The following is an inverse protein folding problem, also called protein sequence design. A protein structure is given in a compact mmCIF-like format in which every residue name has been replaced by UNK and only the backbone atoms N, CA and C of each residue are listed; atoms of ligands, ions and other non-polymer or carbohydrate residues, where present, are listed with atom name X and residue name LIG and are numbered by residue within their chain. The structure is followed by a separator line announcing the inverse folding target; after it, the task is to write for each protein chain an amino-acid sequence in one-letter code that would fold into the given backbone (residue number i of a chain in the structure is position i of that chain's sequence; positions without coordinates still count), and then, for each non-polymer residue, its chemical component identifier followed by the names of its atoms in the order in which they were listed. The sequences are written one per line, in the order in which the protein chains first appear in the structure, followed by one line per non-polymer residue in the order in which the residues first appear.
data_IF_815107107410
#
_entry.id   IF_815107107410
#
_cell.length_a   1.000
_cell.length_b   1.000
_cell.length_c   1.000
_cell.angle_alpha   90.00
_cell.angle_beta   90.00
_cell.angle_gamma   90.00
#
_symmetry.space_group_name_H-M   'P 1'
#
loop_
_entity.id
_entity.type
_entity.pdbx_description
1 polymer ?
#
# COMPACT_ATOMS: atom_id res chain seq x y z
N UNK A 1 -12.81 14.16 -41.01
CA UNK A 1 -12.77 13.01 -39.54
C UNK A 1 -11.02 12.39 -39.75
N UNK A 2 -10.51 12.38 -41.07
CA UNK A 2 -8.60 11.96 -40.89
C UNK A 2 -7.86 12.66 -39.85
N UNK A 3 -8.52 14.05 -39.71
CA UNK A 3 -7.74 14.99 -38.75
C UNK A 3 -8.01 14.48 -37.21
N UNK A 4 -9.27 13.77 -37.43
CA UNK A 4 -9.91 13.81 -35.96
C UNK A 4 -9.47 12.51 -35.53
N UNK A 5 -9.13 11.93 -36.37
CA UNK A 5 -8.71 10.25 -35.66
C UNK A 5 -7.33 10.47 -35.81
N UNK A 6 -6.22 10.73 -36.25
CA UNK A 6 -5.09 11.25 -35.97
C UNK A 6 -4.87 12.28 -34.40
N UNK A 7 -6.10 13.04 -34.31
CA UNK A 7 -5.66 13.82 -32.57
C UNK A 7 -6.00 12.77 -31.51
N UNK A 8 -7.03 11.70 -31.65
CA UNK A 8 -7.53 10.78 -30.95
C UNK A 8 -6.38 9.73 -30.93
N UNK A 9 -5.87 9.03 -31.75
CA UNK A 9 -4.79 8.11 -31.92
C UNK A 9 -3.50 9.08 -31.38
N UNK A 10 -3.46 10.22 -31.19
CA UNK A 10 -1.69 10.86 -30.99
C UNK A 10 -2.74 11.19 -29.07
N UNK A 11 -3.79 11.25 -28.54
CA UNK A 11 -3.72 11.39 -27.57
C UNK A 11 -3.90 10.18 -26.66
N UNK A 12 -4.38 9.16 -27.24
CA UNK A 12 -3.97 7.80 -26.94
C UNK A 12 -2.89 7.26 -26.69
N UNK A 13 -1.88 7.72 -27.31
CA UNK A 13 -0.36 7.09 -27.13
C UNK A 13 0.23 8.33 -26.75
N UNK A 14 0.08 9.32 -25.83
CA UNK A 14 0.69 10.02 -24.67
C UNK A 14 -0.02 9.50 -23.94
N UNK A 15 -1.11 9.47 -23.67
CA UNK A 15 -1.62 8.81 -22.43
C UNK A 15 -1.31 7.17 -21.44
N UNK A 16 -0.75 6.48 -22.92
CA UNK A 16 -0.37 5.31 -23.00
C UNK A 16 0.84 5.34 -22.30
N UNK A 17 1.76 6.50 -22.84
CA UNK A 17 3.13 6.76 -22.10
C UNK A 17 2.80 7.25 -20.73
N UNK A 18 2.10 8.48 -20.72
CA UNK A 18 2.20 8.45 -19.13
C UNK A 18 1.89 7.54 -18.16
N UNK A 19 0.20 6.46 -18.37
CA UNK A 19 0.30 5.09 -17.47
C UNK A 19 1.42 4.77 -17.32
N UNK A 20 2.36 4.18 -18.61
CA UNK A 20 3.86 3.37 -18.28
C UNK A 20 4.82 4.11 -17.28
N UNK A 21 5.09 5.56 -17.91
CA UNK A 21 5.95 6.40 -16.85
C UNK A 21 5.35 6.37 -15.28
N UNK A 22 4.26 6.39 -15.12
CA UNK A 22 4.10 6.36 -13.47
C UNK A 22 3.86 4.91 -12.63
N UNK A 23 4.16 4.53 -13.66
CA UNK A 23 3.75 2.71 -13.33
C UNK A 23 5.29 2.06 -12.76
N UNK A 24 6.18 3.10 -14.02
CA UNK A 24 7.75 2.60 -14.01
C UNK A 24 8.65 3.43 -12.87
N UNK A 25 7.79 4.51 -11.98
CA UNK A 25 8.20 5.35 -10.75
C UNK A 25 7.55 3.69 -9.47
N UNK A 26 6.76 2.86 -9.53
CA UNK A 26 6.87 2.15 -8.56
C UNK A 26 7.68 0.95 -8.68
N UNK A 27 8.55 0.88 -6.89
CA UNK A 27 9.64 0.00 -7.34
C UNK A 27 9.33 -1.01 -5.95
N UNK A 28 8.18 -1.10 -5.16
CA UNK A 28 7.74 -2.04 -4.41
C UNK A 28 6.62 -1.96 -4.21
N UNK A 29 6.03 -3.09 -3.94
CA UNK A 29 4.61 -3.65 -3.52
C UNK A 29 4.66 -3.92 -2.45
N UNK A 30 3.60 -3.52 -1.40
CA UNK A 30 3.91 -4.25 0.07
C UNK A 30 2.72 -4.44 0.65
N UNK A 31 2.47 -5.80 1.29
CA UNK A 31 1.16 -5.24 2.25
C UNK A 31 1.77 -5.69 3.69
N UNK A 32 1.19 -4.56 4.75
CA UNK A 32 1.32 -4.30 5.80
C UNK A 32 0.06 -4.79 6.61
N UNK A 33 0.25 -5.85 7.53
CA UNK A 33 -1.02 -6.42 8.48
C UNK A 33 -0.84 -5.41 10.20
N UNK A 34 -1.76 -5.04 10.42
CA UNK A 34 -1.74 -4.48 11.76
C UNK A 34 -2.22 -5.50 12.75
N UNK A 35 -2.10 -5.57 13.49
CA UNK A 35 -2.84 -7.01 14.00
C UNK A 35 -3.26 -6.02 15.94
N UNK A 36 -4.45 -6.31 16.26
CA UNK A 36 -4.61 -6.35 17.76
C UNK A 36 -5.77 -4.58 17.40
N UNK A 37 -6.30 -4.73 19.07
CA UNK A 37 -7.10 -3.20 18.98
C UNK A 37 -6.29 -2.08 19.08
N UNK A 38 -4.89 -2.07 20.05
CA UNK A 38 -4.35 -1.25 19.80
C UNK A 38 -3.24 -1.18 18.89
N UNK A 39 -3.11 -1.78 17.88
CA UNK A 39 -1.90 -2.30 17.16
C UNK A 39 -0.55 -2.70 17.04
N UNK A 40 -0.83 -3.38 18.23
CA UNK A 40 0.16 -4.05 19.01
C UNK A 40 1.42 -5.06 17.95
N UNK A 41 1.06 -5.24 16.81
CA UNK A 41 1.70 -6.12 16.24
C UNK A 41 1.58 -5.57 14.77
N UNK A 42 2.56 -5.27 14.08
CA UNK A 42 2.97 -5.09 12.81
C UNK A 42 3.66 -6.08 11.61
N UNK A 43 3.26 -6.84 11.12
CA UNK A 43 3.73 -7.46 9.66
C UNK A 43 4.01 -7.20 8.24
N UNK A 44 5.25 -7.74 7.98
CA UNK A 44 4.80 -7.01 6.23
C UNK A 44 4.96 -8.29 5.36
N UNK A 45 4.61 -7.73 4.27
CA UNK A 45 5.06 -8.91 2.83
C UNK A 45 5.25 -8.34 2.08
N UNK A 46 6.49 -8.36 1.26
CA UNK A 46 6.76 -8.15 0.21
C UNK A 46 5.86 -8.73 -1.05
N UNK A 47 5.10 -8.28 -2.00
CA UNK A 47 4.16 -8.74 -3.02
C UNK A 47 5.36 -8.86 -4.02
N UNK A 48 5.92 -10.22 -4.49
CA UNK A 48 6.43 -10.67 -5.65
C UNK A 48 6.08 -9.97 -6.67
N UNK A 49 6.65 -9.18 -7.70
CA UNK A 49 6.42 -8.47 -8.90
C UNK A 49 5.36 -9.45 -10.42
N UNK A 50 5.53 -10.62 -9.91
CA UNK A 50 4.92 -11.58 -10.53
C UNK A 50 3.04 -12.15 -9.90
N UNK A 51 2.66 -11.69 -9.34
CA UNK A 51 1.73 -11.96 -8.45
C UNK A 51 0.80 -10.62 -8.71
N UNK A 52 -0.38 -11.12 -9.52
CA UNK A 52 -1.21 -10.20 -9.56
C UNK A 52 -2.39 -10.28 -8.44
N UNK A 53 -2.45 -10.92 -7.84
CA UNK A 53 -3.33 -11.06 -6.74
C UNK A 53 -3.11 -11.61 -5.12
N UNK A 54 -3.22 -10.52 -4.16
CA UNK A 54 -3.04 -11.48 -3.32
C UNK A 54 -4.43 -11.27 -2.24
N UNK A 55 -4.51 -12.45 -1.44
CA UNK A 55 -5.72 -13.15 -0.37
C UNK A 55 -5.44 -13.21 0.86
N UNK A 56 -6.10 -12.92 1.64
CA UNK A 56 -6.19 -13.40 2.84
C UNK A 56 -5.53 -14.85 3.53
N UNK A 57 -5.78 -16.05 2.28
CA UNK A 57 -5.08 -17.43 3.10
C UNK A 57 -3.80 -17.30 2.04
N UNK A 58 -3.58 -16.20 1.58
CA UNK A 58 -2.10 -16.18 1.43
C UNK A 58 -0.90 -15.85 3.05
N UNK A 59 -1.83 -15.32 3.62
CA UNK A 59 -1.15 -15.08 4.76
C UNK A 59 -1.70 -16.16 6.52
N UNK A 60 -2.86 -16.28 6.37
CA UNK A 60 -3.61 -16.91 6.69
C UNK A 60 -4.14 -18.44 6.49
N UNK A 61 -4.03 -19.79 7.58
CA UNK A 61 -4.51 -21.00 7.16
C UNK A 61 -5.99 -20.67 7.33
N UNK A 62 -6.59 -19.92 8.24
CA UNK A 62 -8.11 -19.94 8.81
C UNK A 62 -8.61 -18.26 8.68
N UNK A 63 -9.46 -18.68 7.14
CA UNK A 63 -10.02 -17.78 6.07
C UNK A 63 -11.07 -17.19 6.65
N UNK A 64 -11.51 -17.29 8.40
CA UNK A 64 -12.31 -16.32 9.08
C UNK A 64 -12.01 -15.55 9.62
N UNK A 65 -10.42 -14.96 9.45
CA UNK A 65 -10.50 -14.27 10.23
C UNK A 65 -11.16 -12.49 9.14
N UNK A 66 -11.37 -11.36 9.78
CA UNK A 66 -12.07 -10.27 9.62
C UNK A 66 -11.21 -9.25 9.56
N UNK A 67 -10.48 -9.37 7.94
CA UNK A 67 -9.40 -8.05 7.51
C UNK A 67 -9.75 -6.99 7.01
N UNK A 68 -9.41 -6.14 7.70
CA UNK A 68 -10.22 -4.75 6.96
C UNK A 68 -8.88 -3.83 6.37
N UNK A 69 -9.82 -3.49 5.15
CA UNK A 69 -8.95 -2.70 4.12
C UNK A 69 -9.03 -1.38 4.66
N UNK A 70 -7.35 -0.81 5.54
CA UNK A 70 -7.80 0.83 6.28
C UNK A 70 -7.37 2.06 5.24
N UNK A 71 -6.31 1.27 4.07
CA UNK A 71 -5.58 2.53 3.30
C UNK A 71 -4.18 1.90 2.45
N UNK A 72 -3.70 3.39 2.01
CA UNK A 72 -2.53 3.08 1.31
C UNK A 72 -1.91 3.72 1.77
N UNK A 73 -0.68 3.70 2.20
CA UNK A 73 0.70 4.48 2.34
C UNK A 73 1.54 3.89 1.15
N UNK A 74 1.69 5.28 0.37
CA UNK A 74 2.69 5.89 -0.82
C UNK A 74 3.94 6.95 -0.57
N UNK A 75 5.18 5.77 -0.15
CA UNK A 75 6.03 6.26 0.38
C UNK A 75 7.11 7.14 -0.96
N UNK A 76 7.44 8.29 -0.69
CA UNK A 76 8.20 8.77 -2.31
C UNK A 76 9.46 8.57 -1.52
N UNK A 77 10.73 8.02 -1.92
CA UNK A 77 12.10 8.04 -1.65
C UNK A 77 12.92 9.49 -2.55
N UNK A 78 14.23 9.23 -2.26
CA UNK A 78 14.59 10.21 -2.45
C UNK A 78 14.75 10.68 -4.16
N UNK A 79 14.96 9.66 -4.89
CA UNK A 79 15.05 9.22 -6.19
C UNK A 79 13.39 9.18 -7.19
N UNK A 80 12.39 10.00 -6.51
CA UNK A 80 10.90 10.13 -6.67
C UNK A 80 10.50 8.74 -7.07
N UNK A 81 11.12 7.86 -6.67
CA UNK A 81 10.41 6.37 -6.53
C UNK A 81 9.86 6.36 -5.54
N UNK A 82 8.66 5.16 -5.89
CA UNK A 82 7.65 5.08 -4.96
C UNK A 82 7.58 3.97 -4.59
N UNK A 83 7.65 3.19 -3.39
CA UNK A 83 6.97 2.27 -2.52
C UNK A 83 5.37 2.33 -1.90
N UNK A 84 4.61 1.41 -2.29
CA UNK A 84 3.57 1.48 -2.02
C UNK A 84 3.10 0.43 -0.87
N UNK A 85 2.39 1.19 0.03
CA UNK A 85 2.16 -0.14 1.25
C UNK A 85 0.30 -0.44 1.20
N UNK A 86 0.15 -1.00 0.74
CA UNK A 86 -1.36 -1.85 1.03
C UNK A 86 -1.79 -2.07 2.70
N UNK A 87 -2.13 -0.90 3.40
CA UNK A 87 -2.68 -1.53 4.62
C UNK A 87 -4.06 -1.80 5.03
N UNK A 88 -3.77 -3.47 6.38
CA UNK A 88 -4.76 -3.86 6.22
C UNK A 88 -4.83 -4.47 8.02
N UNK A 89 -6.04 -3.80 8.79
CA UNK A 89 -5.86 -4.30 9.98
C UNK A 89 -6.71 -5.71 10.85
N UNK A 90 -6.54 -6.20 11.52
CA UNK A 90 -7.22 -7.11 12.32
C UNK A 90 -7.07 -6.99 13.30
N UNK A 91 -8.40 -6.80 13.93
CA UNK A 91 -8.88 -5.91 15.36
C UNK A 91 -9.43 -7.23 15.86
N UNK A 92 -8.90 -7.82 16.53
CA UNK A 92 -8.67 -9.42 17.41
C UNK A 92 -7.68 -8.71 18.68
N UNK A 93 -8.33 -9.32 20.04
CA UNK A 93 -7.55 -9.61 20.96
C UNK A 93 -6.57 -11.30 21.35
N UNK A 94 -7.31 -11.79 20.28
CA UNK A 94 -6.54 -13.16 20.49
C UNK A 94 -5.44 -13.16 19.55
N UNK A 95 -4.11 -14.49 20.04
CA UNK A 95 -3.17 -15.17 19.23
C UNK A 95 -3.73 -15.46 17.48
N UNK A 96 -3.40 -14.78 16.57
CA UNK A 96 -3.64 -15.13 15.23
C UNK A 96 -2.53 -16.12 14.55
N UNK A 97 -3.24 -17.50 13.92
CA UNK A 97 -2.47 -18.11 13.35
C UNK A 97 -2.23 -17.93 11.97
N UNK A 98 -0.91 -17.67 11.79
CA UNK A 98 -0.62 -16.78 10.52
C UNK A 98 0.59 -18.46 9.76
N UNK A 99 0.87 -17.66 9.01
CA UNK A 99 1.64 -18.70 8.01
C UNK A 99 3.40 -18.00 8.03
N UNK A 100 3.81 -18.35 9.27
CA UNK A 100 5.25 -17.77 9.18
C UNK A 100 6.29 -17.67 8.38
N UNK A 101 6.18 -18.10 7.06
CA UNK A 101 7.07 -18.48 6.11
C UNK A 101 7.50 -17.15 5.57
N UNK A 102 6.48 -16.36 5.64
CA UNK A 102 6.13 -15.23 4.73
C UNK A 102 5.89 -13.54 5.52
N UNK A 103 6.08 -13.99 6.44
CA UNK A 103 5.80 -12.46 6.97
C UNK A 103 7.04 -12.32 8.19
N UNK A 104 7.17 -10.96 8.11
CA UNK A 104 8.07 -10.28 8.96
C UNK A 104 7.53 -9.41 9.80
N UNK A 105 7.58 -9.86 10.66
CA UNK A 105 7.76 -8.80 12.15
C UNK A 105 8.32 -7.27 12.05
N UNK A 106 7.72 -6.21 11.98
CA UNK A 106 8.68 -5.06 12.10
C UNK A 106 8.36 -4.50 13.56
N UNK A 107 9.55 -3.71 13.79
CA UNK A 107 9.70 -3.05 14.99
C UNK A 107 9.08 -2.02 15.11
N UNK A 108 9.25 -1.39 13.62
CA UNK A 108 8.24 -0.07 13.55
C UNK A 108 8.06 0.36 12.12
N UNK A 109 7.42 1.46 11.75
CA UNK A 109 6.97 2.29 10.56
C UNK A 109 7.71 3.42 10.78
N UNK A 110 7.93 3.87 9.35
CA UNK A 110 8.49 5.42 9.22
C UNK A 110 7.23 6.42 9.19
N UNK A 111 6.11 5.63 8.86
CA UNK A 111 5.13 7.10 9.30
C UNK A 111 4.05 6.12 10.64
N UNK A 112 4.30 5.13 11.59
CA UNK A 112 3.77 4.79 12.29
C UNK A 112 2.63 6.50 13.42
N UNK A 113 3.40 7.40 13.30
CA UNK A 113 2.48 8.68 14.08
C UNK A 113 1.24 8.84 13.38
N UNK A 114 1.06 8.56 12.17
CA UNK A 114 -0.07 8.76 10.76
C UNK A 114 -0.78 7.84 11.13
N UNK A 115 -0.58 6.30 11.75
CA UNK A 115 -1.33 5.65 11.33
C UNK A 115 -3.01 5.86 11.96
N UNK A 116 -3.31 6.44 13.04
CA UNK A 116 -4.83 6.89 13.17
C UNK A 116 -5.21 7.80 12.69
N UNK A 117 -4.20 8.44 11.19
CA UNK A 117 -5.19 8.60 10.19
C UNK A 117 -6.25 8.23 9.21
N UNK A 118 -5.91 6.99 9.30
CA UNK A 118 -6.26 5.76 8.83
C UNK A 118 -7.60 5.20 9.69
N UNK A 119 -9.25 6.12 9.76
CA UNK A 119 -9.53 5.63 10.12
C UNK A 119 -10.61 3.83 9.12
N UNK A 120 -10.83 3.65 10.23
CA UNK A 120 -11.62 2.08 10.07
C UNK A 120 -12.77 2.90 9.67
N UNK A 121 -13.11 2.18 8.06
CA UNK A 121 -13.91 2.07 6.84
C UNK A 121 -14.00 3.62 6.24
N UNK A 122 -12.83 4.46 6.30
CA UNK A 122 -12.44 5.18 5.55
C UNK A 122 -11.76 5.10 4.87
N UNK A 123 -11.47 4.30 3.67
CA UNK A 123 -10.16 4.08 2.86
C UNK A 123 -9.40 5.50 2.35
N UNK A 124 -8.10 5.23 2.64
CA UNK A 124 -7.12 6.58 3.01
C UNK A 124 -6.45 6.50 1.78
N UNK A 125 -5.56 7.54 1.21
CA UNK A 125 -4.10 7.47 0.29
C UNK A 125 -3.48 8.29 0.47
N UNK A 126 -2.51 8.02 1.86
CA UNK A 126 -1.70 9.12 2.10
C UNK A 126 -0.41 9.40 1.02
N UNK A 127 0.08 10.07 0.87
CA UNK A 127 1.43 10.48 0.45
C UNK A 127 2.49 10.93 1.51
N UNK A 128 3.86 10.32 1.71
CA UNK A 128 4.60 10.70 2.62
C UNK A 128 6.01 11.05 1.87
N UNK A 129 6.94 11.27 2.30
CA UNK A 129 8.03 11.72 2.00
C UNK A 129 9.33 11.29 2.88
N UNK A 130 9.95 10.41 2.71
CA UNK A 130 10.97 9.83 3.95
C UNK A 130 11.79 10.31 4.04
N UNK A 131 11.97 11.56 4.87
CA UNK A 131 13.46 12.40 5.04
C UNK A 131 14.58 10.80 5.27
N UNK A 132 16.34 11.87 5.18
CA UNK A 132 16.81 10.69 5.88
C UNK A 132 17.20 10.61 7.27
N UNK A 133 16.37 10.79 7.86
CA UNK A 133 16.50 10.17 9.17
C UNK A 133 15.56 8.89 9.39
N UNK A 134 14.83 8.64 7.91
CA UNK A 134 13.98 7.20 8.18
C UNK A 134 12.43 7.56 8.42
N UNK A 135 12.38 9.05 9.09
CA UNK A 135 10.90 9.40 9.56
C UNK A 135 10.00 9.83 8.05
N UNK A 136 8.89 9.63 8.13
CA UNK A 136 8.36 10.28 6.79
C UNK A 136 7.32 11.00 7.25
N UNK A 137 7.65 11.59 6.68
CA UNK A 137 6.52 13.47 6.56
C UNK A 137 5.07 13.14 5.24
N UNK A 138 4.18 13.97 5.92
CA UNK A 138 2.94 13.80 5.03
C UNK A 138 2.69 15.09 4.30
N UNK A 139 2.52 14.88 2.96
CA UNK A 139 2.55 15.33 2.09
C UNK A 139 1.57 15.46 0.88
N UNK A 140 0.74 14.68 1.06
CA UNK A 140 -0.66 14.58 0.55
C UNK A 140 -1.91 13.97 1.05
N UNK A 141 -2.57 14.21 1.34
CA UNK A 141 -4.00 13.25 1.85
C UNK A 141 -5.32 13.24 0.95
N UNK A 142 -5.29 11.97 0.14
CA UNK A 142 -6.63 11.81 -0.83
C UNK A 142 -7.53 10.69 -0.01
N UNK A 143 -8.79 11.09 0.17
CA UNK A 143 -9.74 10.07 0.83
C UNK A 143 -10.06 9.56 -0.71
N UNK A 144 -10.47 8.34 -0.53
CA UNK A 144 -10.82 7.44 -1.56
C UNK A 144 -12.12 6.94 -0.78
N UNK A 145 -13.21 7.42 -2.36
CA UNK A 145 -14.94 6.96 -1.91
C UNK A 145 -14.86 5.81 -2.43
#
# INVERSE_FOLDING_TARGET
MKYVLISILSLSLIFGIYIIITNLKITSEQVILIIGRNKEKIYKYDIPKKKSRITISDFFDNPNYIVDPIGIANLKLDDNKLEKHYLYWIATGDQVDMKSSQLIELSNLSYEDYLDSYEKYHYRSLLFEVGRMGKAELVKNKKIK
#
